data_IF_605575737625
#
_entry.id   IF_605575737625
#
_cell.length_a   1.000
_cell.length_b   1.000
_cell.length_c   1.000
_cell.angle_alpha   90.00
_cell.angle_beta   90.00
_cell.angle_gamma   90.00
#
_symmetry.space_group_name_H-M   'P 1'
#
loop_
_entity.id
_entity.type
_entity.pdbx_description
1 polymer ?
#
# COMPACT_ATOMS: atom_id res chain seq x y z
N UNK A 1 -10.96 23.02 -8.35
CA UNK A 1 -9.54 22.65 -8.91
C UNK A 1 -9.67 21.05 -9.22
N UNK A 2 -8.95 20.62 -10.19
CA UNK A 2 -8.54 19.26 -10.30
C UNK A 2 -6.74 19.45 -9.80
N UNK A 3 -6.85 18.12 -9.33
CA UNK A 3 -4.91 17.63 -9.55
C UNK A 3 -4.86 16.53 -9.95
N UNK A 4 -3.72 16.02 -10.15
CA UNK A 4 -3.22 15.03 -10.62
C UNK A 4 -3.16 13.89 -9.33
N UNK A 5 -3.58 12.66 -9.60
CA UNK A 5 -3.17 11.78 -8.36
C UNK A 5 -1.44 11.15 -8.04
N UNK A 6 -1.18 10.91 -9.63
CA UNK A 6 -0.08 10.07 -9.48
C UNK A 6 1.33 10.98 -8.77
N UNK A 7 0.83 12.83 -8.75
CA UNK A 7 2.19 13.46 -8.20
C UNK A 7 2.28 13.20 -6.64
N UNK A 8 1.01 13.04 -5.77
CA UNK A 8 1.14 12.70 -4.94
C UNK A 8 1.49 11.07 -4.37
N UNK A 9 0.62 10.46 -5.17
CA UNK A 9 1.37 8.99 -4.92
C UNK A 9 2.89 8.99 -5.07
N UNK A 10 3.78 9.23 -5.94
CA UNK A 10 4.82 9.71 -6.25
C UNK A 10 5.46 9.63 -4.96
N UNK A 11 5.26 10.75 -4.53
CA UNK A 11 6.08 11.29 -3.10
C UNK A 11 5.85 10.14 -1.99
N UNK A 12 4.73 10.21 -1.24
CA UNK A 12 4.56 9.26 -0.57
C UNK A 12 5.67 7.82 -1.10
N UNK A 13 4.83 7.59 -2.32
CA UNK A 13 5.63 5.79 -2.47
C UNK A 13 7.43 6.02 -2.83
N UNK A 14 7.90 7.11 -3.10
CA UNK A 14 9.24 7.39 -3.26
C UNK A 14 9.98 7.66 -1.63
N UNK A 15 9.01 8.07 -0.80
CA UNK A 15 9.68 8.38 0.78
C UNK A 15 9.43 6.66 1.43
N UNK A 16 8.64 6.29 0.89
CA UNK A 16 8.20 4.62 1.43
C UNK A 16 9.28 3.31 1.08
N UNK A 17 9.68 3.72 -0.37
CA UNK A 17 10.94 3.42 -1.27
C UNK A 17 12.36 3.53 -1.01
N UNK A 18 12.35 4.52 -0.90
CA UNK A 18 13.86 4.97 -0.03
C UNK A 18 14.19 4.58 1.47
N UNK A 19 13.14 4.46 2.15
CA UNK A 19 13.03 4.16 3.54
C UNK A 19 13.31 5.62 4.38
N UNK A 20 12.84 7.45 4.06
CA UNK A 20 12.45 7.58 4.79
C UNK A 20 11.33 7.93 5.83
N UNK A 21 10.52 7.07 5.18
CA UNK A 21 9.29 6.97 6.08
C UNK A 21 8.84 5.50 6.22
N UNK A 22 9.16 4.35 7.19
CA UNK A 22 8.31 3.52 7.22
C UNK A 22 6.86 2.88 6.49
N UNK A 23 5.89 3.94 6.09
CA UNK A 23 4.62 3.91 6.15
C UNK A 23 4.04 4.89 5.05
N UNK A 24 3.01 4.54 4.69
CA UNK A 24 2.26 5.47 4.03
C UNK A 24 0.76 5.23 3.69
N UNK A 25 -0.07 6.33 3.41
CA UNK A 25 -1.55 6.05 3.11
C UNK A 25 -2.04 7.34 2.56
N UNK A 26 -2.51 6.67 1.36
CA UNK A 26 -3.20 7.25 -0.02
C UNK A 26 -4.36 7.29 -0.20
N UNK A 27 -4.86 8.36 -1.06
CA UNK A 27 -6.31 8.82 -0.58
C UNK A 27 -6.89 9.39 -1.91
N UNK A 28 -7.51 8.43 -2.69
CA UNK A 28 -8.14 9.07 -3.72
C UNK A 28 -9.99 8.83 -3.78
N UNK A 29 -10.53 9.39 -5.51
CA UNK A 29 -12.04 8.94 -5.30
C UNK A 29 -12.07 7.50 -4.66
N UNK A 30 -11.38 6.94 -6.00
CA UNK A 30 -11.65 5.05 -5.49
C UNK A 30 -10.28 4.25 -5.13
N UNK A 31 -9.46 4.65 -5.28
CA UNK A 31 -7.84 4.57 -4.49
C UNK A 31 -7.18 3.79 -5.69
N UNK A 32 -7.67 3.34 -6.75
CA UNK A 32 -7.19 2.53 -7.81
C UNK A 32 -6.34 3.01 -8.22
N UNK A 33 -6.36 4.36 -8.82
CA UNK A 33 -4.95 5.11 -9.46
C UNK A 33 -3.91 5.40 -8.90
N UNK A 34 -3.87 5.73 -7.26
CA UNK A 34 -3.17 5.82 -6.41
C UNK A 34 -2.45 4.77 -6.16
N UNK A 35 -2.84 3.20 -5.99
CA UNK A 35 -2.40 1.92 -6.20
C UNK A 35 -1.79 1.26 -7.13
N UNK A 36 -2.26 1.85 -8.13
CA UNK A 36 -1.22 1.69 -9.56
C UNK A 36 0.04 1.87 -9.75
N UNK A 37 0.10 3.30 -9.52
CA UNK A 37 1.21 4.33 -9.48
C UNK A 37 2.06 3.68 -8.30
N UNK A 38 1.69 3.65 -6.51
CA UNK A 38 2.68 3.53 -5.53
C UNK A 38 3.30 1.73 -5.66
N UNK A 39 2.51 0.56 -6.29
CA UNK A 39 3.28 -0.48 -6.82
C UNK A 39 3.90 -0.26 -8.01
N UNK A 40 4.74 1.00 -8.56
CA UNK A 40 5.54 0.49 -9.50
C UNK A 40 7.16 0.77 -8.09
N UNK A 41 7.05 1.72 -7.46
CA UNK A 41 8.25 2.00 -6.56
C UNK A 41 8.70 0.48 -5.72
N UNK A 42 10.37 0.06 -6.08
CA UNK A 42 10.61 -0.84 -5.65
C UNK A 42 10.62 -0.73 -4.29
N UNK A 43 9.69 -2.50 -3.94
CA UNK A 43 9.95 -2.27 -2.31
C UNK A 43 8.58 -1.64 -1.75
N UNK A 44 7.49 -0.80 -2.98
CA UNK A 44 5.90 -0.49 -1.84
C UNK A 44 5.48 -1.95 -2.38
N UNK A 45 4.26 -2.17 -1.58
CA UNK A 45 3.17 -2.74 -1.35
C UNK A 45 2.13 -2.08 -0.84
N UNK A 46 1.48 -1.59 -1.95
CA UNK A 46 0.34 -0.47 -1.57
C UNK A 46 -0.87 -1.34 -2.07
N UNK A 47 -1.73 -1.60 -0.78
CA UNK A 47 -2.69 -2.01 -0.81
C UNK A 47 -4.15 -0.93 -0.67
N UNK A 48 -5.25 -1.71 -2.04
CA UNK A 48 -6.05 -0.91 -1.77
C UNK A 48 -7.47 -1.83 -0.54
N UNK A 49 -7.78 -1.26 -0.07
CA UNK A 49 -9.05 -1.87 0.97
C UNK A 49 -9.61 -0.88 1.24
N UNK A 50 -11.42 -1.81 1.02
CA UNK A 50 -12.97 -0.99 1.33
C UNK A 50 -13.29 -1.83 2.89
N UNK A 51 -12.81 -2.24 3.30
CA UNK A 51 -13.18 -3.00 4.69
C UNK A 51 -11.94 -3.12 5.78
N UNK A 52 -12.73 -3.62 6.94
CA UNK A 52 -11.49 -3.94 8.15
C UNK A 52 -10.54 -5.56 7.99
N UNK A 53 -11.35 -6.21 7.06
CA UNK A 53 -10.97 -7.46 6.76
C UNK A 53 -10.04 -7.28 5.84
N UNK A 54 -9.90 -6.75 4.84
CA UNK A 54 -8.77 -6.50 4.14
C UNK A 54 -7.75 -5.59 4.04
N UNK A 55 -8.33 -4.71 5.53
CA UNK A 55 -7.14 -3.98 5.74
C UNK A 55 -6.30 -4.91 7.03
N UNK A 56 -6.67 -5.70 7.80
CA UNK A 56 -5.74 -6.51 8.78
C UNK A 56 -5.33 -8.04 7.24
N UNK A 57 -5.43 -7.95 6.71
CA UNK A 57 -4.98 -9.10 5.68
C UNK A 57 -3.66 -8.41 4.85
N UNK A 58 -4.31 -6.91 4.93
CA UNK A 58 -3.46 -6.19 4.05
C UNK A 58 -1.98 -6.29 5.39
N UNK A 59 -1.74 -6.47 5.94
CA UNK A 59 -0.80 -6.26 7.27
C UNK A 59 -0.20 -7.89 7.40
N UNK A 60 -1.30 -8.47 7.96
CA UNK A 60 -0.61 -9.63 8.49
C UNK A 60 -0.64 -10.79 7.45
N UNK A 61 -0.86 -10.81 5.97
CA UNK A 61 -0.14 -11.83 5.14
C UNK A 61 0.76 -10.74 4.09
N UNK A 62 0.46 -9.24 3.84
CA UNK A 62 0.93 -8.77 2.67
C UNK A 62 1.93 -8.06 3.20
N UNK A 63 2.52 -7.61 4.33
CA UNK A 63 3.63 -6.55 4.96
C UNK A 63 3.04 -5.27 4.37
N UNK A 64 1.74 -4.74 4.00
CA UNK A 64 1.78 -3.91 3.07
C UNK A 64 2.22 -2.60 3.82
N UNK A 65 3.08 -1.68 2.93
CA UNK A 65 3.66 -0.29 3.63
C UNK A 65 2.96 0.85 3.20
N UNK A 66 1.94 0.58 2.51
CA UNK A 66 1.26 1.76 2.02
C UNK A 66 -0.01 1.25 2.27
N UNK A 67 -1.12 1.84 2.28
CA UNK A 67 -2.29 1.98 2.86
C UNK A 67 -3.51 2.64 1.68
N UNK A 68 -3.93 2.40 0.84
CA UNK A 68 -4.70 3.43 -0.01
C UNK A 68 -5.97 3.01 0.18
N UNK A 69 -7.05 3.97 0.29
CA UNK A 69 -8.33 4.15 0.41
C UNK A 69 -9.05 5.09 -0.84
N UNK A 70 -10.02 4.18 -0.90
CA UNK A 70 -11.65 5.32 -1.95
C UNK A 70 -12.41 6.16 -1.47
N UNK A 71 -11.29 7.30 -1.35
CA UNK A 71 -12.69 8.60 -0.67
C UNK A 71 -14.28 9.10 -1.27
N UNK A 72 -14.42 8.31 -2.26
CA UNK A 72 -16.08 8.34 -2.89
C UNK A 72 -16.58 7.19 -2.39
N UNK A 73 -15.99 5.98 -1.91
CA UNK A 73 -16.50 4.46 -1.57
C UNK A 73 -16.82 4.55 -0.24
N UNK A 74 -15.40 4.55 0.38
CA UNK A 74 -15.45 4.43 1.86
C UNK A 74 -15.80 5.65 3.03
N UNK A 75 -16.86 5.38 3.69
CA UNK A 75 -17.80 6.67 4.66
C UNK A 75 -16.43 6.70 5.76
N UNK A 76 -16.52 8.05 5.92
CA UNK A 76 -15.42 8.63 6.80
C UNK A 76 -14.78 7.38 8.32
N UNK A 77 -16.10 7.45 9.00
CA UNK A 77 -15.95 6.59 10.15
C UNK A 77 -15.53 5.02 9.66
N UNK A 78 -15.44 4.57 8.61
CA UNK A 78 -15.25 2.68 8.18
C UNK A 78 -13.80 3.29 7.92
N UNK A 79 -13.55 4.58 7.08
CA UNK A 79 -12.40 4.91 6.97
C UNK A 79 -11.02 5.05 7.84
N UNK A 80 -11.50 5.47 9.17
CA UNK A 80 -11.15 5.59 10.39
C UNK A 80 -10.25 4.57 11.08
N UNK A 81 -11.94 3.51 11.31
CA UNK A 81 -11.52 2.12 11.18
C UNK A 81 -10.28 0.92 11.20
N UNK A 82 -10.53 1.44 9.69
CA UNK A 82 -9.52 0.41 8.77
C UNK A 82 -8.10 1.29 9.04
N UNK A 83 -8.31 2.52 8.80
CA UNK A 83 -6.35 3.06 9.32
C UNK A 83 -5.83 2.63 10.39
N UNK A 84 -6.92 2.35 11.63
CA UNK A 84 -6.84 1.89 12.77
C UNK A 84 -6.16 0.56 12.81
N UNK A 85 -6.85 -0.45 12.09
CA UNK A 85 -6.42 -1.56 12.09
C UNK A 85 -6.07 -1.98 11.15
N UNK A 86 -5.14 -1.02 10.16
CA UNK A 86 -3.97 -1.37 9.05
C UNK A 86 -2.80 -0.69 10.44
N UNK A 87 -3.21 0.45 10.63
CA UNK A 87 -1.21 0.53 12.10
C UNK A 87 -1.20 -0.33 12.66
N UNK A 88 -2.18 -0.77 14.03
CA UNK A 88 -1.92 -2.08 14.56
C UNK A 88 -2.29 -3.08 14.35
N UNK A 89 -1.93 -3.60 13.50
CA UNK A 89 -2.19 -5.11 12.88
C UNK A 89 -0.65 -5.18 12.60
N UNK A 90 0.07 -6.49 13.20
CA UNK A 90 1.59 -6.54 13.04
C UNK A 90 1.44 -7.75 11.97
N UNK A 91 2.52 -8.00 11.39
CA UNK A 91 2.93 -8.60 10.28
C UNK A 91 3.12 -9.96 10.92
N UNK A 92 2.33 -11.07 10.06
CA UNK A 92 2.27 -12.56 10.62
C UNK A 92 3.34 -13.44 10.39
N UNK A 93 4.10 -13.16 9.68
CA UNK A 93 5.53 -13.69 9.46
C UNK A 93 5.77 -14.96 8.59
N UNK A 94 6.53 -15.71 8.84
CA UNK A 94 6.17 -17.54 8.48
C UNK A 94 6.13 -17.54 6.85
N UNK A 95 4.59 -18.47 6.47
CA UNK A 95 4.63 -18.80 4.98
C UNK A 95 4.30 -17.33 4.68
N UNK A 96 4.10 -16.04 4.80
CA UNK A 96 4.34 -14.79 4.28
C UNK A 96 4.86 -14.34 3.77
N UNK A 97 6.05 -14.64 4.98
CA UNK A 97 7.57 -13.71 4.51
C UNK A 97 8.15 -14.33 3.21
N UNK A 98 8.07 -15.93 3.00
CA UNK A 98 8.56 -16.40 1.77
C UNK A 98 7.82 -15.85 0.35
N UNK A 99 6.54 -15.52 0.63
CA UNK A 99 5.57 -14.57 -0.65
C UNK A 99 6.30 -13.77 -0.98
N UNK A 100 6.30 -12.28 0.35
CA UNK A 100 7.33 -11.16 0.10
C UNK A 100 8.27 -11.22 -0.48
N UNK A 101 9.28 -12.64 -0.11
CA UNK A 101 10.41 -12.74 -0.73
C UNK A 101 10.08 -12.93 -2.67
N UNK A 102 9.13 -13.96 -2.57
CA UNK A 102 8.72 -13.86 -4.14
C UNK A 102 8.45 -12.99 -4.87
N UNK A 103 7.41 -11.97 -4.52
CA UNK A 103 7.56 -10.73 -4.75
C UNK A 103 8.83 -9.75 -5.07
N UNK A 104 9.56 -9.69 -4.22
CA UNK A 104 10.86 -8.62 -3.94
C UNK A 104 12.08 -9.28 -5.27
N UNK A 105 11.95 -11.00 -5.63
CA UNK A 105 12.72 -10.92 -6.56
C UNK A 105 12.08 -10.92 -7.63
N UNK A 106 10.36 -10.64 -7.93
CA UNK A 106 9.74 -10.63 -8.94
C UNK A 106 10.39 -9.04 -9.53
N UNK A 107 10.41 -7.98 -8.83
CA UNK A 107 11.05 -6.63 -8.66
C UNK A 107 12.57 -6.50 -8.95
N UNK A 108 13.43 -7.54 -8.25
CA UNK A 108 14.91 -7.52 -8.65
C UNK A 108 14.93 -8.10 -10.00
N UNK A 109 14.55 -9.22 -10.75
CA UNK A 109 14.18 -9.46 -12.17
C UNK A 109 13.82 -8.16 -13.36
N UNK A 110 12.69 -7.69 -12.93
CA UNK A 110 12.71 -6.59 -13.72
C UNK A 110 13.48 -5.36 -14.03
N UNK A 111 13.78 -4.85 -12.45
CA UNK A 111 15.81 -3.99 -12.85
C UNK A 111 16.37 -4.51 -13.60
N UNK A 112 16.92 -5.79 -13.19
CA UNK A 112 18.13 -6.28 -14.29
C UNK A 112 17.84 -6.35 -15.79
N UNK A 113 16.85 -6.42 -15.89
CA UNK A 113 16.28 -6.38 -17.97
C UNK A 113 16.18 -7.78 -18.16
N UNK A 114 15.51 -8.27 -17.22
CA UNK A 114 14.16 -9.60 -17.54
C UNK A 114 13.26 -8.95 -18.14
#
# INVERSE_FOLDING_TARGET
>A
CSVDYPDFAEKVSMAVSSGEVQRGILICGTGIGMSIVANKFPGVRATLCYDLYTARMAREHNDSNILVLGGRITAEEMAKQIVKVWIETPFEGGRHERRLLKIKTIEEKLKNGL
#
